data_IF_262195762773
#
_entry.id   IF_262195762773
#
_cell.length_a   1.000
_cell.length_b   1.000
_cell.length_c   1.000
_cell.angle_alpha   90.00
_cell.angle_beta   90.00
_cell.angle_gamma   90.00
#
_symmetry.space_group_name_H-M   'P 1'
#
loop_
_entity.id
_entity.type
_entity.pdbx_description
1 polymer ?
#
# COMPACT_ATOMS: atom_id res chain seq x y z
N UNK A 1 -13.18 -13.61 1.44
CA UNK A 1 -11.30 -12.70 1.96
C UNK A 1 -12.11 -11.76 1.19
N UNK A 2 -11.63 -10.62 1.38
CA UNK A 2 -12.39 -9.10 1.20
C UNK A 2 -11.87 -8.99 -0.42
N UNK A 3 -12.31 -8.90 -1.29
CA UNK A 3 -12.17 -8.13 -3.15
C UNK A 3 -11.22 -7.16 -2.73
N UNK A 4 -9.78 -7.10 -3.80
CA UNK A 4 -8.90 -5.91 -3.58
C UNK A 4 -9.43 -4.92 -3.62
N UNK A 5 -10.45 -4.32 -5.27
CA UNK A 5 -11.16 -3.16 -5.08
C UNK A 5 -12.30 -2.74 -4.22
N UNK A 6 -12.88 -3.78 -3.33
CA UNK A 6 -13.36 -3.26 -2.52
C UNK A 6 -13.23 -2.87 -1.30
N UNK A 7 -11.68 -2.55 -1.14
CA UNK A 7 -10.50 -1.67 0.02
C UNK A 7 -9.91 -0.45 -0.79
N UNK A 8 -9.28 -0.91 -2.39
CA UNK A 8 -8.57 0.20 -2.99
C UNK A 8 -9.81 0.95 -3.36
N UNK A 9 -10.50 0.85 -4.18
CA UNK A 9 -11.33 2.26 -4.55
C UNK A 9 -11.96 3.10 -3.30
N UNK A 10 -12.04 3.03 -2.74
CA UNK A 10 -12.86 3.78 -0.98
C UNK A 10 -11.50 4.49 -0.50
N UNK A 11 -10.38 3.43 -0.37
CA UNK A 11 -9.31 4.31 0.39
C UNK A 11 -8.44 5.10 -1.01
N UNK A 12 -8.44 5.04 -2.22
CA UNK A 12 -8.13 5.89 -3.36
C UNK A 12 -9.18 7.33 -3.45
N UNK A 13 -10.77 6.95 -3.20
CA UNK A 13 -11.21 7.98 -3.04
C UNK A 13 -10.82 8.94 -1.76
N UNK A 14 -10.26 8.16 -0.69
CA UNK A 14 -10.04 9.11 0.36
C UNK A 14 -8.71 9.61 0.11
N UNK A 15 -8.32 9.43 -0.80
CA UNK A 15 -6.98 10.17 -1.06
C UNK A 15 -5.37 9.31 -0.62
N UNK A 16 -5.68 7.57 0.11
CA UNK A 16 -4.47 7.14 0.15
C UNK A 16 -4.21 6.69 -1.47
N UNK A 17 -2.90 6.89 -1.80
CA UNK A 17 -2.36 6.51 -3.17
C UNK A 17 -1.00 5.98 -2.97
N UNK A 18 -0.61 5.66 -1.98
CA UNK A 18 1.20 5.22 -1.52
C UNK A 18 0.96 4.22 -0.32
N UNK A 19 1.33 3.04 -0.88
CA UNK A 19 1.37 1.97 -0.51
C UNK A 19 2.87 1.48 -0.10
N UNK A 20 3.51 1.10 1.06
CA UNK A 20 4.90 0.65 1.42
C UNK A 20 4.70 -1.10 2.10
N UNK A 21 5.32 -2.36 1.80
CA UNK A 21 4.98 -3.66 2.24
C UNK A 21 5.98 -4.33 1.55
N UNK A 22 5.90 -5.98 2.72
CA UNK A 22 6.45 -6.84 2.25
C UNK A 22 5.61 -7.71 1.53
N UNK A 23 6.01 -9.11 0.87
CA UNK A 23 5.30 -10.22 0.02
C UNK A 23 4.37 -10.46 1.04
N UNK A 24 2.85 -10.84 1.35
CA UNK A 24 2.63 -11.98 2.21
C UNK A 24 1.37 -12.97 1.32
N UNK A 25 1.45 -14.04 1.34
CA UNK A 25 0.20 -14.39 0.64
C UNK A 25 -1.14 -14.28 1.48
N UNK A 26 -1.64 -13.97 2.23
CA UNK A 26 -2.79 -13.35 2.20
C UNK A 26 -3.56 -12.15 1.71
N UNK A 27 -2.19 -11.28 1.54
CA UNK A 27 -2.56 -10.03 0.96
C UNK A 27 -2.23 -10.00 -0.44
N UNK A 28 -1.93 -10.95 -1.17
CA UNK A 28 -1.64 -11.28 -2.33
C UNK A 28 -2.19 -10.97 -3.58
N UNK A 29 -4.06 -10.73 -3.26
CA UNK A 29 -4.36 -10.05 -4.00
C UNK A 29 -4.49 -8.37 -4.07
N UNK A 30 -4.25 -7.86 -3.14
CA UNK A 30 -4.24 -6.55 -3.13
C UNK A 30 -2.65 -6.11 -3.12
N UNK A 31 -1.91 -6.74 -2.94
CA UNK A 31 -0.59 -6.46 -3.63
C UNK A 31 -0.36 -6.12 -5.34
N UNK A 32 -0.68 -7.09 -5.51
CA UNK A 32 -0.73 -7.43 -7.21
C UNK A 32 -1.66 -6.39 -7.82
N UNK A 33 -2.77 -6.34 -6.91
CA UNK A 33 -4.06 -5.34 -7.52
C UNK A 33 -3.10 -3.76 -7.71
N UNK A 34 -2.67 -3.10 -6.26
CA UNK A 34 -2.06 -1.99 -6.10
C UNK A 34 -0.47 -1.78 -7.27
N UNK A 35 0.28 -2.73 -7.30
CA UNK A 35 1.50 -3.10 -7.97
C UNK A 35 1.49 -2.77 -9.92
N UNK A 36 -0.11 -3.47 -9.96
CA UNK A 36 -0.62 -3.31 -11.16
C UNK A 36 -1.34 -1.73 -11.68
N UNK A 37 -1.22 -1.50 -10.59
CA UNK A 37 -2.23 0.06 -10.85
C UNK A 37 -1.23 1.30 -11.24
N UNK A 38 -1.22 2.04 -12.01
CA UNK A 38 -0.65 3.36 -12.53
C UNK A 38 -1.07 4.56 -11.53
N UNK A 39 -2.33 4.66 -11.04
CA UNK A 39 -2.38 5.62 -10.19
C UNK A 39 -2.32 5.34 -8.41
N UNK A 40 -2.15 4.48 -8.64
CA UNK A 40 -1.44 4.02 -7.11
C UNK A 40 0.24 4.11 -6.98
N UNK A 41 1.00 4.17 -5.68
CA UNK A 41 2.61 3.85 -5.47
C UNK A 41 2.66 2.55 -4.76
N UNK A 42 3.46 1.45 -5.45
CA UNK A 42 3.64 0.29 -4.19
C UNK A 42 5.33 0.47 -3.92
N UNK A 43 6.14 0.18 -2.81
CA UNK A 43 7.55 0.22 -2.41
C UNK A 43 7.27 -1.02 -1.73
N UNK A 44 8.19 -1.28 -2.93
CA UNK A 44 8.78 -3.22 -1.65
C UNK A 44 9.81 -2.94 -0.84
N UNK A 45 9.32 -3.42 0.57
CA UNK A 45 10.16 -3.16 1.38
C UNK A 45 11.02 -4.82 1.85
N UNK A 46 12.35 -5.05 2.11
CA UNK A 46 12.68 -6.28 3.01
C UNK A 46 12.10 -6.81 4.05
N UNK A 47 11.69 -5.83 5.02
CA UNK A 47 10.97 -5.93 6.17
C UNK A 47 9.87 -4.69 6.84
N UNK A 48 9.23 -5.76 7.66
CA UNK A 48 7.88 -4.57 7.65
C UNK A 48 8.69 -3.53 8.57
N UNK A 49 9.52 -3.55 9.57
CA UNK A 49 10.23 -2.16 9.67
C UNK A 49 10.82 -1.11 8.67
N UNK A 50 11.15 -1.76 7.63
CA UNK A 50 10.95 -0.57 6.78
C UNK A 50 10.17 -0.06 6.35
N UNK A 51 8.97 -1.30 5.52
CA UNK A 51 7.86 -0.24 5.32
C UNK A 51 7.33 0.35 6.10
N UNK A 52 6.66 0.36 7.29
CA UNK A 52 6.80 1.27 8.43
C UNK A 52 7.62 2.87 7.80
N UNK A 53 9.17 2.54 7.94
CA UNK A 53 10.12 3.89 7.91
C UNK A 53 9.38 4.66 6.37
N UNK A 54 9.18 3.96 5.48
CA UNK A 54 9.15 4.59 3.75
C UNK A 54 7.44 5.31 4.19
N UNK A 55 6.72 4.40 4.55
CA UNK A 55 5.66 5.38 4.70
C UNK A 55 5.52 5.86 5.68
N UNK A 56 6.08 6.16 6.94
CA UNK A 56 6.18 7.68 7.80
C UNK A 56 6.60 8.71 7.47
N UNK A 57 8.30 8.03 6.40
CA UNK A 57 9.14 9.47 5.48
C UNK A 57 7.41 9.87 4.63
N UNK A 58 6.68 9.15 4.11
CA UNK A 58 5.94 9.74 3.07
C UNK A 58 5.15 10.45 3.82
N UNK A 59 4.44 9.69 4.66
CA UNK A 59 3.50 10.85 5.46
C UNK A 59 4.11 12.10 6.54
N UNK A 60 5.10 12.00 6.76
CA UNK A 60 6.21 13.04 7.18
C UNK A 60 6.12 14.56 5.42
N UNK A 61 6.28 13.94 4.53
CA UNK A 61 5.97 14.44 3.05
C UNK A 61 4.73 14.95 2.72
N UNK A 62 3.94 15.04 4.01
CA UNK A 62 2.25 15.34 3.07
C UNK A 62 1.13 14.26 2.47
N UNK A 63 2.00 13.17 2.18
CA UNK A 63 1.15 11.80 2.22
C UNK A 63 0.19 10.99 2.64
N UNK A 64 -0.91 10.71 2.10
CA UNK A 64 -1.87 9.56 2.77
C UNK A 64 -0.53 8.51 2.62
N UNK A 65 -0.72 7.35 3.74
CA UNK A 65 0.01 6.24 3.17
C UNK A 65 -0.74 4.93 3.68
N UNK A 66 -0.18 3.93 3.37
CA UNK A 66 -0.45 2.66 4.05
C UNK A 66 0.30 1.44 4.27
N UNK A 67 0.69 0.78 4.80
CA UNK A 67 1.28 -0.28 5.49
C UNK A 67 0.83 -1.41 4.88
N UNK A 68 1.03 -2.76 4.55
CA UNK A 68 0.81 -3.98 3.79
C UNK A 68 1.86 -5.12 4.59
N UNK A 69 1.32 -5.42 5.41
CA UNK A 69 1.83 -6.73 5.82
C UNK A 69 1.25 -7.59 6.77
#
# INVERSE_FOLDING_TARGET
MIEADAFLRPALAAGFNFYAGVPCSLLTPLINRVIGDASLTYVAAASEGEAVGIAAGAWLAGRKTVVMC
#
